data_IF_666631918105
#
_entry.id   IF_666631918105
#
_cell.length_a   1.000
_cell.length_b   1.000
_cell.length_c   1.000
_cell.angle_alpha   90.00
_cell.angle_beta   90.00
_cell.angle_gamma   90.00
#
_symmetry.space_group_name_H-M   'P 1'
#
loop_
_entity.id
_entity.type
_entity.pdbx_description
1 polymer ?
#
# COMPACT_ATOMS: atom_id res chain seq x y z
N UNK A 1 11.03 -7.78 5.25
CA UNK A 1 10.17 -8.69 4.72
C UNK A 1 10.08 -7.73 3.05
N UNK A 2 9.85 -6.19 3.08
CA UNK A 2 10.25 -5.51 1.90
C UNK A 2 11.55 -4.99 1.68
N UNK A 3 11.85 -4.75 2.85
CA UNK A 3 13.66 -4.54 3.02
C UNK A 3 14.55 -5.74 2.27
N UNK A 4 14.01 -7.43 2.51
CA UNK A 4 14.92 -8.15 1.77
C UNK A 4 14.50 -8.48 -0.11
N UNK A 5 13.50 -7.65 -0.06
CA UNK A 5 13.23 -7.67 -1.52
C UNK A 5 13.76 -6.34 -2.09
N UNK A 6 13.56 -5.17 -1.13
CA UNK A 6 14.76 -4.41 -2.01
C UNK A 6 16.30 -4.38 -2.14
N UNK A 7 17.05 -5.48 -0.86
CA UNK A 7 18.15 -5.81 -1.35
C UNK A 7 18.36 -6.30 -2.32
N UNK A 8 17.28 -7.49 -2.64
CA UNK A 8 17.85 -8.62 -3.66
C UNK A 8 17.87 -7.80 -5.17
N UNK A 9 16.89 -6.66 -5.09
CA UNK A 9 16.28 -6.17 -6.35
C UNK A 9 16.86 -4.78 -6.71
N UNK A 10 17.17 -4.26 -5.43
CA UNK A 10 18.05 -2.83 -5.67
C UNK A 10 19.32 -2.96 -6.77
N UNK A 11 20.34 -3.56 -6.33
CA UNK A 11 20.96 -3.89 -7.46
C UNK A 11 20.87 -4.30 -8.45
N UNK A 12 19.81 -4.43 -9.14
CA UNK A 12 19.23 -4.48 -10.32
C UNK A 12 18.26 -2.89 -10.94
N UNK A 13 18.40 -2.12 -10.19
CA UNK A 13 17.59 -0.76 -10.27
C UNK A 13 16.38 -0.47 -9.87
N UNK A 14 16.02 -1.46 -8.51
CA UNK A 14 14.99 -1.19 -8.01
C UNK A 14 14.82 -0.35 -7.23
N UNK A 15 14.40 0.20 -6.70
CA UNK A 15 13.86 1.27 -5.45
C UNK A 15 12.48 0.95 -4.70
N UNK A 16 12.98 0.51 -3.54
CA UNK A 16 11.01 0.48 -3.08
C UNK A 16 11.20 1.43 -1.50
N UNK A 17 10.12 2.44 -1.97
CA UNK A 17 9.45 3.38 -1.15
C UNK A 17 8.35 2.87 -0.14
N UNK A 18 8.45 3.16 1.16
CA UNK A 18 7.25 2.45 2.01
C UNK A 18 7.04 3.56 2.29
N UNK A 19 5.73 4.00 2.54
CA UNK A 19 4.53 5.09 2.65
C UNK A 19 3.21 4.71 3.74
N UNK A 20 3.58 5.11 5.30
CA UNK A 20 2.62 5.01 6.17
C UNK A 20 1.79 6.00 5.74
N UNK A 21 0.24 5.51 5.67
CA UNK A 21 -0.77 6.78 5.55
C UNK A 21 -1.18 6.33 6.79
N UNK A 22 -1.05 7.41 7.57
CA UNK A 22 -1.46 8.10 8.90
C UNK A 22 -1.80 9.34 9.63
N UNK A 23 -2.91 9.80 10.18
CA UNK A 23 -2.82 10.94 10.03
C UNK A 23 -2.41 11.40 11.68
N UNK A 24 -2.00 10.52 12.46
CA UNK A 24 -1.59 10.86 13.84
C UNK A 24 0.38 11.13 13.19
N UNK A 25 0.47 10.83 11.98
CA UNK A 25 1.71 10.91 11.65
C UNK A 25 3.00 10.35 12.75
N UNK A 26 4.10 11.00 12.79
CA UNK A 26 5.22 10.04 13.40
C UNK A 26 5.12 9.83 14.77
N UNK A 27 4.02 10.13 15.65
CA UNK A 27 4.24 9.43 17.03
C UNK A 27 3.27 8.40 16.70
N UNK A 28 2.31 8.04 15.85
CA UNK A 28 1.50 6.51 15.72
C UNK A 28 2.84 5.86 14.68
N UNK A 29 2.73 5.96 13.38
CA UNK A 29 4.24 5.36 12.63
C UNK A 29 5.32 4.99 12.92
N UNK A 30 5.91 6.42 13.48
CA UNK A 30 7.37 6.57 14.09
C UNK A 30 7.76 5.41 14.84
N UNK A 31 7.74 4.98 15.73
CA UNK A 31 7.82 3.97 16.69
C UNK A 31 8.01 2.28 15.60
N UNK A 32 6.82 2.47 15.08
CA UNK A 32 6.65 1.02 13.89
C UNK A 32 8.59 0.91 12.94
N UNK A 33 8.16 2.07 12.41
CA UNK A 33 9.70 2.71 11.95
C UNK A 33 11.02 2.12 12.05
N UNK A 34 10.72 2.67 13.40
CA UNK A 34 12.18 2.60 14.10
C UNK A 34 12.27 1.58 14.42
N UNK A 35 11.56 0.94 14.99
CA UNK A 35 11.50 -0.73 14.87
C UNK A 35 11.95 -1.62 14.00
N UNK A 36 11.49 -1.28 12.79
CA UNK A 36 11.37 -1.82 11.37
C UNK A 36 13.01 -1.96 10.78
N UNK A 37 13.53 -0.67 11.71
CA UNK A 37 15.17 -0.38 10.81
C UNK A 37 14.99 -0.57 9.40
N UNK A 38 14.18 0.28 8.59
CA UNK A 38 14.32 0.08 6.84
C UNK A 38 15.54 0.24 6.41
N UNK A 39 16.01 -0.28 5.61
CA UNK A 39 17.10 0.18 4.67
C UNK A 39 16.52 0.49 3.40
N UNK A 40 15.71 1.41 3.37
CA UNK A 40 14.49 1.65 1.98
C UNK A 40 14.31 2.73 2.76
N UNK A 41 13.60 4.52 1.91
CA UNK A 41 13.21 5.10 2.21
C UNK A 41 11.56 4.63 2.63
N UNK A 42 11.60 5.12 3.91
CA UNK A 42 10.35 5.52 4.63
C UNK A 42 10.18 6.02 5.20
N UNK A 43 8.85 6.85 4.64
CA UNK A 43 7.92 8.41 4.58
C UNK A 43 6.42 7.91 5.43
N UNK A 44 6.05 9.14 5.90
CA UNK A 44 4.62 9.43 6.55
C UNK A 44 4.14 10.39 5.58
N UNK A 45 2.41 9.65 5.33
CA UNK A 45 1.85 10.53 5.09
C UNK A 45 0.49 10.49 5.50
N UNK A 46 0.97 12.11 6.74
CA UNK A 46 -0.23 12.40 7.68
C UNK A 46 -1.35 13.41 6.38
N UNK A 47 -1.25 13.58 5.48
CA UNK A 47 -1.96 14.27 4.42
C UNK A 47 -2.57 13.62 3.61
N UNK A 48 -2.57 12.06 3.73
CA UNK A 48 -3.21 11.25 2.60
C UNK A 48 -3.22 11.96 0.83
N UNK A 49 -1.95 12.14 0.69
CA UNK A 49 -2.25 12.84 -0.35
C UNK A 49 -1.53 11.96 -1.54
N UNK A 50 -0.83 11.35 -0.87
CA UNK A 50 -0.50 9.92 -2.13
C UNK A 50 -1.66 9.00 -1.63
N UNK A 51 -2.36 8.61 -1.54
CA UNK A 51 -3.69 7.79 -1.70
C UNK A 51 -4.65 8.16 -2.46
N UNK A 52 -4.70 9.84 -2.47
CA UNK A 52 -5.64 10.60 -2.69
C UNK A 52 -5.52 10.87 -4.62
N UNK A 53 -4.37 11.17 -4.83
CA UNK A 53 -3.43 11.17 -6.12
C UNK A 53 -3.13 9.95 -7.14
N UNK A 54 -2.98 9.02 -6.07
CA UNK A 54 -2.82 7.13 -6.98
C UNK A 54 -3.88 6.65 -6.87
N UNK A 55 -4.93 7.57 -6.28
CA UNK A 55 -6.30 6.25 -5.95
C UNK A 55 -6.74 4.97 -4.91
N UNK A 56 -5.04 5.23 -4.13
CA UNK A 56 -4.86 4.05 -2.95
C UNK A 56 -6.32 4.17 -2.42
N UNK A 57 -7.31 3.25 -1.98
CA UNK A 57 -8.50 3.06 -1.05
C UNK A 57 -8.15 1.90 -0.06
N UNK A 58 -7.40 0.81 -0.17
CA UNK A 58 -7.19 0.30 1.12
C UNK A 58 -5.53 -0.20 0.92
N UNK A 59 -4.89 -0.79 2.15
CA UNK A 59 -3.71 -1.18 2.45
C UNK A 59 -3.63 -2.58 2.89
N UNK A 60 -2.53 -3.04 2.62
CA UNK A 60 -1.44 -2.73 1.97
C UNK A 60 -1.70 -2.42 0.16
N UNK A 61 -1.10 -1.17 -0.46
CA UNK A 61 -1.20 -1.02 -1.99
C UNK A 61 0.52 -0.97 -2.32
N UNK A 62 0.72 -0.99 -3.48
CA UNK A 62 1.45 -0.67 -4.39
C UNK A 62 1.53 -0.17 -5.59
N UNK A 63 1.77 0.42 -6.09
CA UNK A 63 2.36 1.56 -7.39
C UNK A 63 3.06 1.41 -8.39
N UNK A 64 3.64 1.26 -9.66
CA UNK A 64 4.45 0.66 -10.09
C UNK A 64 5.06 2.09 -10.99
N UNK A 65 6.65 2.86 -10.37
CA UNK A 65 6.96 3.61 -11.73
C UNK A 65 7.99 3.76 -12.14
N UNK A 66 7.88 3.79 -13.30
CA UNK A 66 9.23 3.19 -14.15
C UNK A 66 10.40 4.36 -14.26
N UNK A 67 11.47 4.21 -14.78
CA UNK A 67 12.53 5.03 -14.50
C UNK A 67 12.43 6.32 -15.31
N UNK A 68 11.70 6.68 -15.93
CA UNK A 68 10.80 7.99 -16.49
C UNK A 68 9.93 8.80 -15.67
N UNK A 69 9.26 7.89 -14.84
CA UNK A 69 8.42 8.55 -13.65
C UNK A 69 7.04 8.20 -14.14
N UNK A 70 6.81 7.37 -14.93
CA UNK A 70 5.34 6.67 -15.65
C UNK A 70 5.05 5.53 -14.68
N UNK A 71 3.68 5.88 -14.71
CA UNK A 71 2.66 5.04 -13.80
C UNK A 71 2.43 3.38 -14.58
N UNK A 72 3.62 2.53 -14.36
CA UNK A 72 3.21 1.13 -15.46
C UNK A 72 2.57 0.19 -14.91
N UNK A 73 2.02 0.34 -13.30
CA UNK A 73 0.87 -0.23 -12.33
C UNK A 73 0.36 0.78 -11.36
N UNK A 74 -1.14 0.48 -11.77
CA UNK A 74 -1.68 1.37 -10.66
C UNK A 74 -1.66 1.00 -9.48
N UNK A 75 -2.23 1.14 -8.51
CA UNK A 75 -2.62 0.82 -6.47
C UNK A 75 -3.84 -0.46 -6.91
N UNK A 76 -2.44 -1.46 -6.43
CA UNK A 76 -2.94 -3.03 -6.37
C UNK A 76 -2.60 -3.49 -5.19
N UNK A 77 -3.35 -4.62 -4.12
CA UNK A 77 -3.07 -4.92 -2.95
C UNK A 77 -1.35 -5.73 -3.57
N UNK A 78 -0.30 -5.60 -2.76
CA UNK A 78 1.13 -5.53 -2.56
C UNK A 78 1.23 -5.76 -1.13
N UNK A 79 1.63 -7.34 -1.21
CA UNK A 79 2.55 -8.07 -0.64
C UNK A 79 3.58 -8.68 -0.77
N UNK A 80 4.72 -8.50 -0.10
CA UNK A 80 6.09 -8.87 -0.59
C UNK A 80 6.32 -10.57 0.75
N UNK A 81 5.31 -11.11 1.03
CA UNK A 81 5.00 -12.68 1.49
C UNK A 81 3.70 -12.47 2.17
N UNK A 82 3.08 -13.92 2.05
CA UNK A 82 1.85 -14.09 2.60
C UNK A 82 1.68 -13.74 4.02
N UNK A 83 0.81 -13.20 4.25
CA UNK A 83 0.40 -12.32 5.69
C UNK A 83 0.53 -13.20 6.70
N UNK A 84 0.51 -13.13 7.76
CA UNK A 84 0.72 -13.59 9.40
C UNK A 84 -0.50 -13.60 9.57
N UNK A 85 -1.56 -12.37 9.44
CA UNK A 85 -2.58 -13.05 9.64
C UNK A 85 -4.12 -13.88 9.25
N UNK A 86 -3.56 -14.27 7.74
CA UNK A 86 -3.65 -15.68 7.55
C UNK A 86 -4.24 -16.90 8.11
N UNK A 87 -2.69 -17.24 9.28
CA UNK A 87 -2.70 -18.16 10.15
C UNK A 87 -3.40 -18.05 11.59
N UNK A 88 -3.82 -16.43 12.12
CA UNK A 88 -4.48 -16.00 13.24
C UNK A 88 -5.52 -17.05 13.57
N UNK A 89 -5.56 -18.06 14.73
CA UNK A 89 -6.19 -18.35 15.55
C UNK A 89 -7.24 -17.66 16.37
N UNK A 90 -8.31 -17.81 16.01
CA UNK A 90 -8.73 -17.23 16.81
C UNK A 90 -9.40 -17.98 18.44
N UNK A 91 -9.10 -16.76 19.19
CA UNK A 91 -9.15 -17.22 20.61
C UNK A 91 -10.49 -17.75 21.59
N UNK A 92 -10.41 -19.03 21.75
CA UNK A 92 -11.92 -19.92 22.44
C UNK A 92 -12.24 -18.79 23.19
N UNK A 93 -11.88 -17.59 23.95
CA UNK A 93 -12.65 -16.74 24.45
C UNK A 93 -13.09 -15.19 23.80
N UNK A 94 -12.91 -15.46 22.14
CA UNK A 94 -13.08 -14.44 21.50
C UNK A 94 -14.75 -14.15 21.20
N UNK A 95 -15.17 -12.47 21.91
CA UNK A 95 -16.29 -12.32 21.51
C UNK A 95 -16.44 -12.26 20.13
N UNK A 96 -18.56 -12.78 19.64
CA UNK A 96 -18.51 -12.78 17.97
C UNK A 96 -18.01 -11.52 17.36
N UNK A 97 -18.07 -10.46 17.62
CA UNK A 97 -17.32 -9.32 16.77
C UNK A 97 -16.07 -9.82 16.42
N UNK A 98 -15.43 -10.23 17.51
CA UNK A 98 -14.05 -10.56 17.60
C UNK A 98 -13.62 -11.71 16.75
N UNK A 99 -14.58 -12.74 16.57
CA UNK A 99 -14.34 -14.12 15.76
C UNK A 99 -14.68 -13.68 14.30
N UNK A 100 -15.45 -12.54 14.35
CA UNK A 100 -15.95 -12.23 12.68
C UNK A 100 -15.04 -11.28 12.13
N UNK A 101 -14.54 -10.52 12.66
CA UNK A 101 -13.77 -9.55 12.69
C UNK A 101 -12.28 -11.21 11.86
N UNK A 102 -11.95 -11.88 12.66
CA UNK A 102 -10.51 -12.50 12.12
C UNK A 102 -11.02 -13.49 10.76
N UNK A 103 -12.09 -13.92 11.07
CA UNK A 103 -12.34 -14.46 9.88
C UNK A 103 -12.67 -13.65 8.54
N UNK A 104 -12.96 -12.61 8.95
CA UNK A 104 -12.97 -11.48 7.49
C UNK A 104 -11.56 -11.38 7.14
N UNK A 105 -10.89 -11.03 8.06
CA UNK A 105 -9.64 -10.46 7.85
C UNK A 105 -8.51 -12.00 7.07
N UNK A 106 -9.02 -13.58 7.47
CA UNK A 106 -8.49 -14.04 6.83
C UNK A 106 -8.90 -14.85 5.51
N UNK A 107 -9.72 -13.90 5.53
CA UNK A 107 -11.09 -14.88 4.04
C UNK A 107 -9.96 -14.12 3.05
N UNK A 108 -9.59 -12.56 3.28
CA UNK A 108 -9.11 -11.67 2.11
C UNK A 108 -8.54 -12.13 1.50
N UNK A 109 -8.70 -12.18 -0.01
CA UNK A 109 -7.16 -12.66 -1.27
C UNK A 109 -6.24 -12.02 -1.16
N UNK A 110 -5.12 -12.97 -1.21
CA UNK A 110 -3.78 -12.46 -0.97
C UNK A 110 -2.96 -13.14 -2.01
N UNK A 111 -2.51 -12.67 -2.92
CA UNK A 111 -1.60 -13.53 -4.03
C UNK A 111 0.08 -13.11 -4.12
N UNK A 112 0.98 -12.63 -2.87
CA UNK A 112 1.64 -12.39 -2.46
C UNK A 112 2.88 -12.86 -3.43
N UNK A 113 3.05 -14.44 -3.78
CA UNK A 113 4.24 -14.92 -4.33
C UNK A 113 4.06 -14.74 -6.26
N UNK A 114 2.55 -14.49 -6.65
CA UNK A 114 2.52 -13.62 -7.39
C UNK A 114 2.90 -12.28 -8.10
N UNK A 115 2.46 -11.58 -7.39
CA UNK A 115 3.10 -9.98 -6.90
C UNK A 115 4.69 -9.70 -7.00
N UNK A 116 4.80 -10.85 -6.24
CA UNK A 116 6.71 -10.35 -6.42
C UNK A 116 7.65 -11.10 -7.03
N UNK A 117 6.80 -12.25 -7.71
CA UNK A 117 7.10 -12.86 -9.14
C UNK A 117 6.91 -11.40 -10.51
N UNK A 118 5.49 -11.06 -10.62
CA UNK A 118 5.71 -9.86 -11.49
C UNK A 118 6.96 -9.39 -11.11
N UNK A 119 7.11 -8.58 -9.83
CA UNK A 119 7.93 -7.16 -9.61
C UNK A 119 9.39 -8.05 -10.09
N UNK A 120 9.66 -9.06 -9.72
CA UNK A 120 10.98 -9.36 -10.25
C UNK A 120 11.24 -9.84 -12.12
N UNK A 121 9.97 -9.93 -12.08
CA UNK A 121 10.11 -9.92 -13.80
C UNK A 121 10.09 -8.53 -14.75
N UNK A 122 9.62 -7.30 -14.03
CA UNK A 122 9.32 -6.14 -14.45
C UNK A 122 10.93 -5.86 -14.19
N UNK A 123 11.91 -6.06 -12.89
CA UNK A 123 12.86 -5.53 -13.02
C UNK A 123 13.85 -6.09 -13.52
N UNK A 124 13.75 -7.54 -14.17
CA UNK A 124 13.94 -8.44 -14.94
C UNK A 124 14.39 -7.73 -16.80
N UNK A 125 13.04 -7.33 -17.10
CA UNK A 125 13.00 -7.06 -18.54
C UNK A 125 12.23 -5.97 -19.06
N UNK A 126 12.14 -4.69 -17.78
CA UNK A 126 11.82 -3.32 -17.58
C UNK A 126 10.10 -2.90 -18.84
N UNK A 127 10.31 -2.25 -19.48
CA UNK A 127 9.11 -2.48 -20.49
C UNK A 127 8.48 -3.72 -21.17
N UNK A 128 9.29 -4.19 -21.54
CA UNK A 128 9.27 -5.59 -22.35
C UNK A 128 8.39 -6.76 -20.76
N UNK A 129 8.69 -6.15 -19.69
CA UNK A 129 7.43 -7.02 -18.82
C UNK A 129 6.49 -6.95 -19.44
N UNK A 130 5.59 -8.25 -19.34
CA UNK A 130 4.34 -8.44 -19.44
C UNK A 130 3.32 -7.52 -18.16
N UNK A 131 3.86 -7.34 -17.02
CA UNK A 131 3.22 -6.65 -15.45
C UNK A 131 3.51 -5.41 -16.02
N UNK A 132 4.40 -4.82 -16.63
CA UNK A 132 4.49 -2.90 -17.05
C UNK A 132 3.47 -3.05 -18.35
N UNK A 133 2.13 -2.22 -17.67
CA UNK A 133 1.20 -1.96 -18.74
C UNK A 133 1.55 -0.59 -19.47
N UNK A 134 0.77 -0.68 -20.72
CA UNK A 134 0.92 0.39 -21.52
C UNK A 134 -0.11 1.44 -20.99
N UNK A 135 0.20 2.90 -21.69
CA UNK A 135 -0.36 3.99 -20.84
C UNK A 135 -1.67 3.86 -21.01
N UNK A 136 -2.24 3.68 -22.03
CA UNK A 136 -3.67 3.83 -22.09
C UNK A 136 -4.28 2.32 -20.81
N UNK A 137 -3.80 1.48 -20.84
CA UNK A 137 -4.15 0.52 -19.66
C UNK A 137 -4.30 1.04 -18.58
N UNK A 138 -3.16 1.77 -18.15
CA UNK A 138 -3.40 2.45 -16.94
C UNK A 138 -4.28 3.27 -16.32
N UNK A 139 -4.68 4.37 -17.73
CA UNK A 139 -5.64 5.52 -17.77
C UNK A 139 -6.94 4.42 -17.70
N UNK A 140 -7.27 3.79 -18.37
CA UNK A 140 -8.25 2.42 -18.53
C UNK A 140 -8.49 2.34 -16.81
N UNK A 141 -7.10 1.83 -16.23
CA UNK A 141 -7.03 0.97 -14.77
C UNK A 141 -7.73 2.09 -13.82
N UNK A 142 -7.33 2.90 -14.26
CA UNK A 142 -7.52 4.25 -12.95
C UNK A 142 -8.47 5.32 -13.01
N UNK A 143 -9.97 4.15 -13.99
CA UNK A 143 -11.31 5.07 -14.31
C UNK A 143 -12.57 3.52 -13.50
N UNK A 144 -13.34 4.21 -13.13
CA UNK A 144 -13.97 5.67 -12.93
C UNK A 144 -13.04 6.58 -11.24
N UNK A 145 -13.06 7.83 -11.87
CA UNK A 145 -13.07 8.72 -10.64
C UNK A 145 -14.03 9.22 -10.30
N UNK A 146 -14.99 8.90 -9.47
CA UNK A 146 -16.69 9.01 -9.27
C UNK A 146 -16.13 10.22 -8.21
N UNK A 147 -17.29 11.23 -8.13
CA UNK A 147 -17.31 12.57 -7.07
C UNK A 147 -17.21 11.84 -5.69
N UNK A 148 -17.55 10.78 -5.50
CA UNK A 148 -17.71 9.95 -4.49
C UNK A 148 -16.32 9.81 -3.00
N UNK A 149 -15.54 9.21 -4.19
CA UNK A 149 -13.89 9.39 -4.10
C UNK A 149 -13.59 10.58 -3.59
N UNK A 150 -13.67 11.47 -4.47
CA UNK A 150 -13.32 13.31 -4.50
C UNK A 150 -13.85 13.76 -2.67
N UNK A 151 -15.34 13.39 -2.62
CA UNK A 151 -15.67 13.82 -1.64
C UNK A 151 -15.52 13.13 -0.05
N UNK A 152 -14.87 12.03 -0.70
CA UNK A 152 -14.41 11.70 0.73
C UNK A 152 -13.04 11.90 1.10
N UNK A 153 -12.41 12.25 0.37
CA UNK A 153 -10.79 12.75 0.37
C UNK A 153 -11.37 14.17 1.25
N UNK A 154 -12.07 14.78 0.22
CA UNK A 154 -12.44 16.14 1.13
C UNK A 154 -12.97 16.13 2.87
N UNK A 155 -14.14 15.17 3.21
CA UNK A 155 -14.38 14.79 4.27
C UNK A 155 -13.24 14.88 5.27
N UNK A 156 -12.17 13.55 4.95
CA UNK A 156 -11.35 13.28 5.53
C UNK A 156 -10.09 14.62 5.80
N UNK A 157 -9.96 15.28 5.00
CA UNK A 157 -9.45 16.79 4.96
C UNK A 157 -9.58 17.93 6.13
N UNK A 158 -11.38 17.82 6.13
CA UNK A 158 -11.66 18.63 6.72
C UNK A 158 -11.78 18.01 8.27
N UNK A 159 -11.96 16.34 9.02
CA UNK A 159 -11.93 16.00 10.03
C UNK A 159 -10.81 16.45 10.81
N UNK A 160 -9.59 16.04 10.18
CA UNK A 160 -8.12 16.62 10.39
C UNK A 160 -8.13 18.14 10.56
N UNK A 161 -8.73 18.26 9.86
CA UNK A 161 -8.70 20.44 9.85
C UNK A 161 -9.43 20.92 11.60
N UNK A 162 -10.34 20.25 11.58
CA UNK A 162 -11.15 20.34 13.05
C UNK A 162 -9.86 19.81 13.77
N UNK A 163 -9.71 18.56 13.95
CA UNK A 163 -8.94 17.30 15.01
C UNK A 163 -7.99 18.36 15.62
N UNK A 164 -7.10 19.52 14.72
CA UNK A 164 -5.99 20.20 14.56
C UNK A 164 -6.24 21.21 15.11
N UNK A 165 -7.29 21.63 15.08
CA UNK A 165 -7.63 22.90 15.62
C UNK A 165 -8.46 22.59 17.07
N UNK A 166 -9.02 21.14 17.23
CA UNK A 166 -8.90 21.32 19.06
C UNK A 166 -10.47 20.63 18.80
N UNK A 167 -10.79 20.66 18.00
CA UNK A 167 -12.68 20.61 17.63
C UNK A 167 -12.54 18.91 17.79
N UNK A 168 -13.19 18.16 19.05
CA UNK A 168 -13.54 16.76 18.73
C UNK A 168 -14.46 16.06 19.15
#
# INVERSE_FOLDING_TARGET
MWQELREELHPRGLEIVTIALDAAGAEAAGPWIAKAAPRHPSLIDREHVVDALFGIVNVPSGVWIDEVGAIVRGPEPAHPKRPAYKDRVVPADATPPQRERIEVVRSLHVEAERYVSALRDWVALGPRSRYALPPEDVVQRSRPRPITEATAAAHFALGRALHDAGER
#
